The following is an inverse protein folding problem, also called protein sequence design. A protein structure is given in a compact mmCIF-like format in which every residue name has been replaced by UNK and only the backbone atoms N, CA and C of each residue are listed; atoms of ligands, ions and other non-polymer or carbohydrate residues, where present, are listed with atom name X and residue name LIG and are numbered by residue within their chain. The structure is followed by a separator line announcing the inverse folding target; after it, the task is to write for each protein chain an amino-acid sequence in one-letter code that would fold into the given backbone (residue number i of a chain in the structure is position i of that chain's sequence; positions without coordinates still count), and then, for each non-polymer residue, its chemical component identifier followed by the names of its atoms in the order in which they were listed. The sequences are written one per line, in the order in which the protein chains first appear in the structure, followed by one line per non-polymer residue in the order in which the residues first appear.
data_IF_000344381420
#
_entry.id   IF_000344381420
#
_cell.length_a   1.000
_cell.length_b   1.000
_cell.length_c   1.000
_cell.angle_alpha   90.00
_cell.angle_beta   90.00
_cell.angle_gamma   90.00
#
_symmetry.space_group_name_H-M   'P 1'
#
loop_
_entity.id
_entity.type
_entity.pdbx_description
1 polymer ?
#
# COMPACT_ATOMS: atom_id res chain seq x y z
N UNK A 1 -43.23 31.00 17.27
CA UNK A 1 -43.42 29.34 17.27
C UNK A 1 -42.21 28.81 17.97
N UNK A 2 -43.11 28.03 19.43
CA UNK A 2 -42.00 26.88 20.10
C UNK A 2 -41.72 25.80 19.16
N UNK A 3 -40.77 25.25 19.54
CA UNK A 3 -39.71 23.72 19.35
C UNK A 3 -39.22 23.58 20.90
N UNK A 4 -39.47 22.27 20.44
CA UNK A 4 -38.87 21.20 21.94
C UNK A 4 -36.60 21.58 21.37
N UNK A 5 -36.25 21.53 22.28
CA UNK A 5 -35.19 21.47 22.16
C UNK A 5 -34.38 20.57 23.38
N UNK A 6 -33.55 20.33 23.29
CA UNK A 6 -32.50 18.99 23.66
C UNK A 6 -30.80 18.96 23.11
N UNK A 7 -30.05 18.71 24.02
CA UNK A 7 -28.77 19.18 23.38
C UNK A 7 -28.54 20.52 22.87
N UNK A 8 -29.09 20.86 22.20
CA UNK A 8 -28.81 22.68 21.58
C UNK A 8 -29.77 23.26 21.67
N UNK A 9 -30.27 23.80 22.97
CA UNK A 9 -30.86 24.78 23.40
C UNK A 9 -30.18 26.17 23.76
N UNK A 10 -30.65 26.99 22.81
CA UNK A 10 -30.00 28.33 23.07
C UNK A 10 -30.11 28.85 24.56
N UNK A 11 -29.12 29.53 24.89
CA UNK A 11 -28.83 30.65 26.14
C UNK A 11 -28.99 29.35 27.42
N UNK A 12 -28.85 28.20 27.18
CA UNK A 12 -28.66 27.25 27.78
C UNK A 12 -29.83 27.26 29.04
N UNK A 13 -31.17 27.37 28.09
CA UNK A 13 -32.40 27.43 28.82
C UNK A 13 -32.66 26.04 29.33
N UNK A 14 -32.91 25.93 31.05
CA UNK A 14 -33.23 24.55 31.00
C UNK A 14 -34.67 24.27 31.08
N UNK A 15 -35.46 24.78 30.18
CA UNK A 15 -36.92 24.87 29.81
C UNK A 15 -37.12 23.73 28.62
N UNK A 16 -36.23 23.12 28.12
CA UNK A 16 -36.49 22.14 26.92
C UNK A 16 -36.68 22.71 25.74
N UNK A 17 -36.57 23.89 25.51
CA UNK A 17 -37.87 24.77 24.35
C UNK A 17 -37.16 26.07 23.99
N UNK A 18 -36.88 26.33 22.51
CA UNK A 18 -36.51 27.53 22.29
C UNK A 18 -37.56 28.06 21.12
N UNK A 19 -37.55 29.42 20.83
CA UNK A 19 -38.51 30.16 19.94
C UNK A 19 -37.89 30.72 18.75
N UNK A 20 -38.26 30.18 17.66
CA UNK A 20 -38.42 30.39 16.54
C UNK A 20 -38.82 31.70 15.68
N UNK A 21 -38.34 32.94 15.45
CA UNK A 21 -38.56 33.87 14.23
C UNK A 21 -39.55 33.39 13.45
N UNK A 22 -40.55 33.95 12.88
CA UNK A 22 -41.21 33.76 11.31
C UNK A 22 -40.77 33.22 10.50
N UNK A 23 -40.61 32.23 9.78
CA UNK A 23 -40.11 31.54 8.29
C UNK A 23 -38.79 30.72 9.00
N UNK A 24 -38.46 30.70 10.09
CA UNK A 24 -37.52 29.56 11.71
C UNK A 24 -38.64 28.06 11.33
N UNK A 25 -37.40 27.22 11.65
CA UNK A 25 -38.15 25.66 11.36
C UNK A 25 -37.58 25.24 13.17
N UNK A 26 -38.57 23.84 13.19
CA UNK A 26 -37.84 23.46 14.45
C UNK A 26 -37.24 22.03 13.60
N UNK A 27 -36.15 21.57 14.32
CA UNK A 27 -35.32 20.34 13.76
C UNK A 27 -35.01 19.27 15.07
N UNK A 28 -35.21 17.99 13.94
CA UNK A 28 -34.91 16.57 14.86
C UNK A 28 -33.50 16.09 14.00
N UNK A 29 -32.75 15.76 14.58
CA UNK A 29 -31.26 15.49 13.73
C UNK A 29 -31.37 14.16 14.85
N UNK A 30 -30.76 12.93 14.36
CA UNK A 30 -30.29 11.71 14.45
C UNK A 30 -28.64 11.54 13.84
N UNK A 31 -27.75 10.90 14.86
CA UNK A 31 -26.50 10.57 14.54
C UNK A 31 -26.40 9.21 15.32
N UNK A 32 -25.74 8.57 14.67
CA UNK A 32 -25.20 7.01 15.05
C UNK A 32 -23.82 7.23 15.64
N UNK A 33 -24.04 7.18 17.13
CA UNK A 33 -22.73 6.98 17.68
C UNK A 33 -22.19 5.66 18.37
N UNK A 34 -21.17 5.00 18.44
CA UNK A 34 -20.35 4.04 18.66
C UNK A 34 -20.54 3.51 20.46
N UNK A 35 -21.19 2.87 20.76
CA UNK A 35 -21.03 2.60 22.07
C UNK A 35 -20.18 1.05 22.25
N UNK A 36 -19.04 1.17 23.11
CA UNK A 36 -17.79 0.21 23.60
C UNK A 36 -18.28 -0.30 24.34
N UNK A 37 -19.74 -0.56 25.22
CA UNK A 37 -20.15 -1.49 26.34
C UNK A 37 -21.15 -2.41 25.33
N UNK A 38 -22.22 -2.05 23.94
CA UNK A 38 -22.69 -2.68 23.61
C UNK A 38 -22.13 -3.08 22.47
N UNK A 39 -21.06 -2.66 22.04
CA UNK A 39 -19.74 -2.68 20.58
C UNK A 39 -21.01 -2.61 19.19
N UNK A 40 -22.04 -1.80 19.40
CA UNK A 40 -22.10 -1.50 18.45
C UNK A 40 -23.11 -0.03 18.07
N UNK A 41 -23.40 0.43 17.26
CA UNK A 41 -23.64 2.04 16.67
C UNK A 41 -25.61 1.91 17.56
N UNK A 42 -25.19 3.08 18.26
CA UNK A 42 -26.90 3.92 19.25
C UNK A 42 -27.18 4.75 18.57
N UNK A 43 -28.39 4.92 18.29
CA UNK A 43 -29.29 6.20 17.61
C UNK A 43 -29.10 7.62 18.88
N UNK A 44 -28.52 8.57 18.36
CA UNK A 44 -28.47 9.88 19.43
C UNK A 44 -29.34 10.90 18.76
N UNK A 45 -30.26 11.62 19.72
CA UNK A 45 -31.06 12.43 18.93
C UNK A 45 -31.20 13.50 19.40
N UNK A 46 -31.08 14.38 18.79
CA UNK A 46 -31.00 15.80 19.40
C UNK A 46 -32.41 17.15 18.75
N UNK A 47 -32.60 17.70 19.13
CA UNK A 47 -33.87 18.23 19.26
C UNK A 47 -33.11 20.31 19.19
N UNK A 48 -34.02 21.07 18.31
CA UNK A 48 -33.91 21.98 18.25
C UNK A 48 -34.67 23.49 17.43
N UNK A 49 -34.00 24.39 17.33
CA UNK A 49 -34.43 26.20 16.63
C UNK A 49 -33.48 25.43 15.40
N UNK A 50 -33.85 26.02 14.32
CA UNK A 50 -32.96 26.21 12.93
C UNK A 50 -33.67 27.94 12.93
N UNK A 51 -32.74 28.84 12.64
CA UNK A 51 -32.81 30.49 12.20
C UNK A 51 -33.79 30.23 10.55
N UNK A 52 -34.53 31.27 10.19
CA UNK A 52 -34.98 31.48 9.02
C UNK A 52 -34.05 31.80 7.61
N UNK A 53 -33.02 32.38 7.91
CA UNK A 53 -31.63 32.60 6.87
C UNK A 53 -31.47 31.43 5.93
N UNK A 54 -30.79 31.40 5.09
CA UNK A 54 -30.08 30.50 4.33
C UNK A 54 -29.65 29.27 4.95
N UNK A 55 -29.04 29.64 6.46
CA UNK A 55 -28.35 28.85 7.02
C UNK A 55 -29.02 27.74 7.73
N UNK A 56 -30.42 28.21 7.99
CA UNK A 56 -30.91 27.15 8.46
C UNK A 56 -31.96 26.17 7.58
N UNK A 57 -32.03 26.83 6.52
CA UNK A 57 -32.68 26.58 5.57
C UNK A 57 -31.56 25.31 4.99
N UNK A 58 -30.59 25.35 4.57
CA UNK A 58 -29.14 24.40 4.08
C UNK A 58 -29.18 23.43 5.28
N UNK A 59 -29.03 23.74 6.93
CA UNK A 59 -28.74 22.90 7.64
C UNK A 59 -29.95 22.20 7.65
N UNK A 60 -31.26 22.37 7.27
CA UNK A 60 -32.38 21.60 7.35
C UNK A 60 -32.16 20.52 6.30
N UNK A 61 -31.33 20.83 4.65
CA UNK A 61 -31.02 20.02 3.85
C UNK A 61 -29.68 19.30 3.76
N UNK A 62 -29.83 19.25 5.61
CA UNK A 62 -28.27 17.95 5.18
C UNK A 62 -28.18 16.47 5.18
N UNK A 63 -29.41 16.32 5.23
CA UNK A 63 -29.95 14.59 4.92
C UNK A 63 -29.59 14.53 3.77
N UNK A 64 -29.00 15.68 2.43
CA UNK A 64 -29.24 15.41 1.09
C UNK A 64 -27.06 14.92 1.02
N UNK A 65 -26.79 15.17 1.71
CA UNK A 65 -25.27 14.94 1.82
C UNK A 65 -24.77 13.86 2.49
N UNK A 66 -23.92 13.16 2.23
CA UNK A 66 -22.90 12.40 2.43
C UNK A 66 -22.32 12.15 3.66
N UNK A 67 -22.54 11.88 4.78
CA UNK A 67 -22.18 11.86 5.74
C UNK A 67 -20.99 10.80 6.47
N UNK A 68 -19.70 11.20 6.91
CA UNK A 68 -18.62 10.20 7.19
C UNK A 68 -19.10 9.64 8.54
N UNK A 69 -20.15 10.00 9.23
CA UNK A 69 -20.64 9.74 10.31
C UNK A 69 -22.45 9.36 10.18
N UNK A 70 -22.81 8.06 10.06
CA UNK A 70 -24.47 8.40 9.59
C UNK A 70 -25.19 9.43 10.65
N UNK A 71 -25.58 10.23 9.45
CA UNK A 71 -26.22 11.41 10.33
C UNK A 71 -27.52 11.40 9.51
N UNK A 72 -28.67 12.03 10.06
CA UNK A 72 -29.90 12.56 9.21
C UNK A 72 -30.59 13.45 10.03
N UNK A 73 -31.32 14.58 9.34
CA UNK A 73 -32.03 15.87 9.99
C UNK A 73 -33.62 15.90 9.13
N UNK A 74 -34.33 16.01 10.05
CA UNK A 74 -35.85 16.37 9.77
C UNK A 74 -36.13 17.79 9.90
N UNK A 75 -36.88 18.59 9.25
CA UNK A 75 -37.75 19.82 9.59
C UNK A 75 -38.83 20.07 9.93
N UNK A 76 -39.72 20.73 10.57
CA UNK A 76 -40.78 21.01 10.46
C UNK A 76 -41.24 22.58 10.64
N UNK A 77 -42.76 23.02 10.89
CA UNK A 77 -42.98 23.98 10.83
C UNK A 77 -44.37 24.56 10.71
N UNK A 78 -45.32 23.35 11.48
CA UNK A 78 -46.65 23.32 11.39
C UNK A 78 -47.08 23.61 12.28
N UNK A 79 -47.02 23.32 13.41
CA UNK A 79 -46.88 23.38 14.98
C UNK A 79 -46.40 23.59 15.74
N UNK A 80 -46.63 24.37 17.00
CA UNK A 80 -45.83 24.07 18.84
C UNK A 80 -45.41 23.07 18.86
N UNK A 81 -44.11 22.73 19.27
CA UNK A 81 -43.05 21.66 19.10
C UNK A 81 -43.39 20.05 18.50
N UNK A 82 -43.65 20.64 17.06
CA UNK A 82 -43.82 19.89 16.17
C UNK A 82 -42.49 18.26 15.95
N UNK A 83 -41.77 19.07 16.38
CA UNK A 83 -40.45 18.22 16.20
C UNK A 83 -40.21 16.97 17.47
N UNK A 84 -40.83 16.97 18.19
CA UNK A 84 -41.45 15.80 19.17
C UNK A 84 -41.72 14.41 18.17
N UNK A 85 -42.50 15.07 17.26
CA UNK A 85 -43.06 13.49 16.49
C UNK A 85 -42.21 13.37 15.41
N UNK A 86 -41.09 13.88 14.78
CA UNK A 86 -40.12 13.61 13.89
C UNK A 86 -39.49 12.09 14.45
N UNK A 87 -39.14 11.37 13.42
CA UNK A 87 -38.21 10.55 13.67
C UNK A 87 -37.26 10.30 12.08
N UNK A 88 -36.39 10.98 12.12
CA UNK A 88 -35.86 10.97 10.70
C UNK A 88 -34.57 9.68 10.87
N UNK A 89 -34.55 8.64 9.76
CA UNK A 89 -33.91 7.87 9.80
C UNK A 89 -32.60 7.71 9.08
N UNK A 90 -31.09 6.96 9.54
CA UNK A 90 -30.17 7.76 9.03
C UNK A 90 -29.63 6.01 8.35
N UNK A 91 -28.91 6.33 7.33
CA UNK A 91 -28.25 4.50 6.43
C UNK A 91 -27.84 4.16 7.18
N UNK A 92 -28.22 2.51 7.72
CA UNK A 92 -27.07 1.80 8.37
C UNK A 92 -25.56 1.68 7.56
N UNK A 93 -24.60 2.09 7.91
CA UNK A 93 -23.61 1.92 7.67
C UNK A 93 -23.39 0.76 7.52
N UNK A 94 -22.71 -0.36 6.14
CA UNK A 94 -22.74 -1.22 5.84
C UNK A 94 -21.23 -2.11 7.11
N UNK A 95 -22.19 -2.92 7.97
CA UNK A 95 -21.21 -3.02 9.21
C UNK A 95 -19.71 -3.52 8.79
N UNK A 96 -18.34 -3.30 8.53
CA UNK A 96 -17.40 -4.28 7.88
C UNK A 96 -17.27 -5.16 8.72
N UNK A 97 -17.81 -6.29 7.80
CA UNK A 97 -17.59 -7.83 7.90
C UNK A 97 -16.21 -8.19 8.96
N UNK A 98 -16.04 -8.37 9.94
CA UNK A 98 -15.43 -8.77 10.78
C UNK A 98 -14.24 -9.29 9.54
N UNK A 99 -13.45 -8.74 9.33
CA UNK A 99 -11.97 -8.91 8.66
C UNK A 99 -12.19 -10.04 8.55
N UNK A 100 -12.61 -11.28 7.46
CA UNK A 100 -12.31 -12.62 6.93
C UNK A 100 -10.55 -12.41 7.08
N UNK A 101 -9.96 -12.94 7.90
CA UNK A 101 -8.32 -13.18 7.53
C UNK A 101 -8.07 -13.73 6.02
N UNK A 102 -8.07 -13.21 5.11
CA UNK A 102 -8.06 -13.01 3.52
C UNK A 102 -8.66 -12.18 2.32
N UNK A 103 -8.40 -10.96 2.51
CA UNK A 103 -8.13 -10.24 1.91
C UNK A 103 -8.16 -8.70 1.90
N UNK A 104 -6.69 -7.93 2.19
CA UNK A 104 -6.80 -6.49 2.27
C UNK A 104 -7.04 -6.07 0.94
N UNK A 105 -8.20 -5.14 1.43
CA UNK A 105 -8.66 -3.91 0.49
C UNK A 105 -7.99 -2.73 0.75
N UNK A 106 -6.74 -2.80 0.11
CA UNK A 106 -5.54 -2.05 0.29
C UNK A 106 -4.58 -2.03 -0.81
N UNK A 107 -5.16 -2.67 -1.81
CA UNK A 107 -4.20 -2.46 -3.23
C UNK A 107 -3.63 -1.28 -3.69
N UNK A 108 -3.88 -0.08 -3.47
CA UNK A 108 -3.03 0.93 -3.70
C UNK A 108 -1.74 0.94 -2.66
N UNK A 109 -1.99 0.52 -1.57
CA UNK A 109 -0.67 0.54 -0.30
C UNK A 109 -0.14 -0.93 -0.80
N UNK A 110 -0.69 -1.79 -0.78
CA UNK A 110 0.26 -3.28 -1.13
C UNK A 110 0.81 -3.35 -2.33
N UNK A 111 -0.02 -2.44 -3.57
CA UNK A 111 1.10 -2.58 -4.91
C UNK A 111 2.87 -1.23 -4.48
N UNK A 112 2.10 -0.69 -4.02
CA UNK A 112 3.19 0.64 -3.66
C UNK A 112 4.32 0.02 -2.66
N UNK A 113 4.16 -1.09 -1.37
CA UNK A 113 4.69 -1.61 -0.61
C UNK A 113 5.45 -2.98 -1.74
N UNK A 114 4.96 -3.73 -2.19
CA UNK A 114 5.38 -4.64 -3.19
C UNK A 114 6.43 -4.51 -4.15
N UNK A 115 5.97 -2.92 -4.99
CA UNK A 115 7.20 -2.35 -5.86
C UNK A 115 8.28 -1.73 -5.26
N UNK A 116 8.18 -1.17 -4.10
CA UNK A 116 9.21 -0.73 -2.94
C UNK A 116 10.19 -1.58 -2.87
N UNK A 117 9.73 -2.57 -2.15
CA UNK A 117 10.62 -4.06 -1.82
C UNK A 117 10.90 -4.70 -3.00
N UNK A 118 10.56 -5.00 -4.22
CA UNK A 118 11.46 -5.11 -5.50
C UNK A 118 12.35 -4.36 -6.08
N UNK A 119 12.14 -3.61 -5.55
CA UNK A 119 13.21 -1.92 -6.07
C UNK A 119 14.37 -2.39 -5.40
N UNK A 120 14.37 -2.64 -3.82
CA UNK A 120 15.30 -2.49 -3.04
C UNK A 120 15.87 -3.84 -3.18
N UNK A 121 15.74 -4.62 -3.48
CA UNK A 121 16.29 -5.83 -3.33
C UNK A 121 16.68 -6.20 -4.95
N UNK A 122 16.20 -5.52 -5.99
CA UNK A 122 16.86 -5.54 -7.29
C UNK A 122 18.98 -4.92 -7.21
N UNK A 123 18.11 -3.41 -6.27
CA UNK A 123 19.68 -2.61 -6.09
C UNK A 123 20.13 -3.40 -5.40
N UNK A 124 19.98 -3.91 -4.28
CA UNK A 124 21.09 -4.47 -3.29
C UNK A 124 21.59 -6.15 -3.86
N UNK A 125 20.96 -6.37 -5.53
CA UNK A 125 21.73 -7.70 -5.92
C UNK A 125 22.44 -7.33 -6.44
N UNK A 126 22.62 -5.99 -7.69
CA UNK A 126 22.96 -5.07 -8.40
C UNK A 126 24.59 -5.04 -7.19
N UNK A 127 24.62 -4.44 -6.51
CA UNK A 127 25.45 -3.76 -5.82
C UNK A 127 26.51 -5.26 -5.11
N UNK A 128 25.78 -5.92 -5.21
CA UNK A 128 25.91 -7.60 -4.15
C UNK A 128 27.42 -7.29 -5.64
N UNK A 129 26.78 -8.35 -6.79
CA UNK A 129 27.60 -8.32 -8.10
C UNK A 129 28.29 -7.47 -7.85
N UNK A 130 28.05 -6.62 -8.20
CA UNK A 130 29.77 -5.18 -8.83
C UNK A 130 30.40 -5.57 -7.22
N UNK A 131 30.03 -5.65 -6.17
CA UNK A 131 31.48 -5.70 -5.06
C UNK A 131 32.15 -7.58 -5.07
N UNK A 132 31.25 -8.85 -5.44
CA UNK A 132 32.21 -10.13 -6.00
C UNK A 132 32.87 -9.73 -6.66
N UNK A 133 32.60 -9.07 -8.14
CA UNK A 133 33.52 -8.94 -9.30
C UNK A 133 34.33 -7.77 -8.73
N UNK A 134 34.58 -6.96 -8.42
CA UNK A 134 35.45 -5.99 -7.75
C UNK A 134 36.32 -6.82 -6.82
N UNK A 135 36.00 -7.35 -5.89
CA UNK A 135 36.64 -8.25 -4.82
C UNK A 135 37.73 -9.52 -5.54
N UNK A 136 36.63 -9.86 -6.64
CA UNK A 136 37.36 -11.24 -7.71
C UNK A 136 37.85 -10.55 -8.60
N UNK A 137 38.52 -8.96 -9.16
CA UNK A 137 39.53 -8.57 -9.81
C UNK A 137 40.05 -7.94 -8.79
N UNK A 138 40.09 -7.61 -8.15
CA UNK A 138 41.60 -6.99 -6.69
C UNK A 138 42.09 -8.67 -6.11
N UNK A 139 41.26 -9.76 -6.38
CA UNK A 139 42.07 -10.57 -5.65
C UNK A 139 42.65 -11.56 -6.86
N UNK A 140 42.61 -11.52 -8.01
CA UNK A 140 43.02 -11.94 -8.94
C UNK A 140 44.31 -10.92 -9.68
N UNK A 141 44.18 -9.41 -8.96
CA UNK A 141 45.19 -8.75 -9.58
C UNK A 141 46.06 -8.57 -8.38
N UNK A 142 45.98 -9.13 -6.87
CA UNK A 142 46.61 -9.38 -6.23
C UNK A 142 47.56 -11.06 -6.70
N UNK A 143 46.38 -11.46 -6.73
CA UNK A 143 47.22 -12.68 -7.83
C UNK A 143 48.34 -12.53 -8.50
N UNK A 144 47.55 -12.02 -9.87
CA UNK A 144 48.74 -11.64 -10.94
C UNK A 144 49.92 -10.58 -10.40
N UNK A 145 49.71 -9.60 -9.93
CA UNK A 145 51.17 -9.27 -9.55
C UNK A 145 51.87 -10.38 -8.33
N UNK A 146 51.47 -10.53 -7.64
CA UNK A 146 52.45 -11.98 -6.79
C UNK A 146 52.76 -13.23 -7.60
N UNK A 147 52.13 -13.54 -8.59
CA UNK A 147 52.55 -14.26 -10.01
C UNK A 147 53.62 -13.69 -10.67
N UNK A 148 54.09 -12.20 -11.13
CA UNK A 148 54.74 -11.95 -11.70
C UNK A 148 55.86 -11.34 -11.02
N UNK A 149 55.59 -11.24 -9.64
CA UNK A 149 56.98 -11.48 -8.87
C UNK A 149 57.59 -12.79 -8.36
N UNK A 150 57.37 -13.58 -8.87
CA UNK A 150 57.66 -15.17 -8.47
C UNK A 150 58.23 -15.19 -10.11
N UNK A 151 59.90 -14.88 -9.90
CA UNK A 151 60.39 -15.47 -11.40
C UNK A 151 60.26 -16.76 -11.53
N UNK A 152 59.96 -17.40 -12.41
CA UNK A 152 60.07 -18.99 -12.66
C UNK A 152 61.09 -19.23 -13.43
N UNK A 153 62.59 -19.19 -12.66
CA UNK A 153 63.73 -20.08 -12.77
C UNK A 153 64.04 -21.23 -11.78
N UNK A 154 64.17 -22.22 -12.95
CA UNK A 154 64.93 -23.08 -11.76
C UNK A 154 64.47 -24.15 -10.76
N UNK A 155 63.60 -25.03 -11.32
CA UNK A 155 64.26 -26.11 -11.43
C UNK A 155 62.49 -27.68 -10.89
N UNK A 156 63.00 -28.88 -12.14
CA UNK A 156 61.71 -29.68 -12.19
C UNK A 156 61.81 -30.45 -11.24
N UNK A 157 60.28 -31.43 -11.08
CA UNK A 157 59.85 -31.96 -10.00
C UNK A 157 59.42 -32.20 -8.69
N UNK A 158 58.77 -31.86 -8.11
CA UNK A 158 58.13 -32.16 -6.68
C UNK A 158 56.87 -32.07 -6.74
N UNK A 159 55.77 -32.98 -6.72
CA UNK A 159 55.07 -33.89 -6.29
C UNK A 159 54.33 -33.30 -4.97
N UNK A 160 53.10 -32.86 -4.74
CA UNK A 160 52.40 -32.38 -3.67
C UNK A 160 50.93 -32.63 -4.42
N UNK A 161 50.33 -34.28 -3.62
CA UNK A 161 49.24 -34.35 -3.69
C UNK A 161 47.98 -33.39 -3.04
N UNK A 162 46.94 -33.01 -3.59
CA UNK A 162 45.72 -32.32 -3.03
C UNK A 162 44.95 -32.10 -3.69
N UNK A 163 43.30 -31.88 -3.29
CA UNK A 163 42.41 -32.05 -4.61
C UNK A 163 41.68 -31.49 -6.10
N UNK A 164 42.76 -30.43 -6.35
CA UNK A 164 42.84 -29.23 -7.10
C UNK A 164 42.88 -30.09 -8.85
N UNK A 165 43.20 -31.37 -8.69
CA UNK A 165 43.53 -32.29 -10.20
C UNK A 165 42.38 -32.66 -10.64
N UNK A 166 41.22 -32.74 -10.04
CA UNK A 166 40.40 -33.31 -10.79
C UNK A 166 38.69 -33.04 -11.25
N UNK A 167 39.04 -31.32 -11.30
CA UNK A 167 38.35 -30.17 -12.04
C UNK A 167 38.86 -29.87 -13.37
N UNK A 168 39.99 -29.76 -13.33
CA UNK A 168 40.91 -29.30 -14.61
C UNK A 168 40.58 -30.00 -16.13
N UNK A 169 40.45 -31.62 -15.71
CA UNK A 169 39.81 -31.79 -17.08
C UNK A 169 38.54 -32.19 -17.89
N UNK A 170 37.25 -31.66 -16.96
CA UNK A 170 35.99 -31.94 -17.46
C UNK A 170 35.49 -30.85 -18.50
N UNK A 171 35.98 -29.87 -18.95
CA UNK A 171 35.76 -29.04 -19.77
C UNK A 171 36.89 -28.57 -21.38
N UNK A 172 36.83 -30.05 -21.98
CA UNK A 172 37.11 -30.41 -23.38
C UNK A 172 36.43 -29.17 -24.28
N UNK A 173 37.24 -28.21 -24.89
CA UNK A 173 36.99 -27.23 -25.53
C UNK A 173 38.37 -26.70 -26.59
N UNK A 174 38.81 -28.22 -27.58
CA UNK A 174 39.96 -27.94 -28.19
C UNK A 174 39.79 -27.44 -29.59
N UNK A 175 40.58 -26.70 -30.12
CA UNK A 175 41.26 -26.05 -30.89
C UNK A 175 41.27 -24.20 -31.51
N UNK A 176 42.18 -23.77 -31.63
CA UNK A 176 42.74 -23.16 -32.48
C UNK A 176 42.50 -22.08 -33.58
N UNK A 177 42.68 -20.96 -33.46
CA UNK A 177 42.37 -19.95 -33.94
C UNK A 177 43.80 -18.95 -34.80
N UNK A 178 44.47 -19.57 -35.47
CA UNK A 178 45.43 -18.92 -35.97
C UNK A 178 46.26 -19.31 -37.63
N UNK A 179 46.00 -18.77 -38.40
CA UNK A 179 45.52 -17.84 -39.55
C UNK A 179 45.10 -18.31 -40.70
N UNK A 180 44.29 -18.19 -41.61
CA UNK A 180 43.78 -18.46 -42.46
C UNK A 180 45.28 -18.46 -43.71
N UNK A 181 45.31 -19.58 -44.56
CA UNK A 181 45.89 -19.51 -45.79
C UNK A 181 45.23 -20.66 -46.68
N UNK A 182 44.23 -19.48 -47.24
CA UNK A 182 44.23 -19.52 -49.11
C UNK A 182 44.64 -21.25 -49.69
N UNK A 183 43.04 -21.82 -50.03
CA UNK A 183 42.54 -22.05 -51.41
C UNK A 183 42.99 -23.37 -51.91
N UNK A 184 42.37 -24.27 -52.74
CA UNK A 184 41.35 -25.30 -53.59
C UNK A 184 41.91 -26.65 -53.28
N UNK A 185 40.87 -27.12 -53.14
CA UNK A 185 40.47 -28.57 -53.56
C UNK A 185 41.12 -29.46 -54.28
N UNK A 186 41.65 -30.62 -53.99
CA UNK A 186 41.05 -31.92 -54.85
C UNK A 186 40.96 -32.78 -54.06
N UNK A 187 39.91 -33.54 -54.57
CA UNK A 187 39.84 -34.75 -53.77
C UNK A 187 40.30 -35.83 -54.60
N UNK A 188 41.19 -36.91 -54.32
CA UNK A 188 40.75 -38.56 -54.62
C UNK A 188 41.03 -39.68 -53.23
N UNK A 189 39.92 -40.18 -53.31
CA UNK A 189 40.11 -41.38 -52.91
C UNK A 189 40.53 -42.70 -53.25
N UNK A 190 41.69 -43.77 -52.89
CA UNK A 190 41.88 -44.96 -53.23
C UNK A 190 42.79 -45.45 -52.40
N UNK A 191 43.57 -46.39 -52.36
CA UNK A 191 42.67 -47.58 -51.92
C UNK A 191 43.96 -48.72 -51.21
N UNK A 192 43.96 -49.68 -50.82
CA UNK A 192 44.71 -50.78 -50.29
C UNK A 192 45.62 -51.25 -51.00
N UNK A 193 46.90 -52.30 -50.86
CA UNK A 193 48.19 -52.42 -51.23
C UNK A 193 49.14 -52.03 -51.63
#
# INVERSE_FOLDING_TARGET
RRCYCEGHCPNNQHNGTCEVKPGGMCFTSVEALYDDMLGSDVPVYTYGCLPADERGFMQCKGHLVPHEQSKSIQCCDDKDLCNLDLKPTYPERPTPEAPSFGSPDNLPFTVLLTSVTFCLTLVLLIVAIVFLKNRKKEVQRKFSLYSKNYPSEKYPNMEIHGPLANLIEQSSGSGSGLPILVQRTISEANSDD
#
